data_IF_119862627473
#
_entry.id   IF_119862627473
#
_cell.length_a   1.000
_cell.length_b   1.000
_cell.length_c   1.000
_cell.angle_alpha   90.00
_cell.angle_beta   90.00
_cell.angle_gamma   90.00
#
_symmetry.space_group_name_H-M   'P 1'
#
loop_
_entity.id
_entity.type
_entity.pdbx_description
1 polymer ?
#
# COMPACT_ATOMS: atom_id res chain seq x y z
N UNK A 1 -63.43 -33.38 10.14
CA UNK A 1 -62.42 -32.59 10.53
C UNK A 1 -61.40 -32.36 9.39
N UNK A 2 -61.98 -32.57 7.62
CA UNK A 2 -61.53 -32.40 6.76
C UNK A 2 -61.51 -31.19 5.62
N UNK A 3 -62.87 -30.96 5.65
CA UNK A 3 -63.71 -29.86 5.20
C UNK A 3 -63.09 -28.55 5.23
N UNK A 4 -62.43 -27.84 6.64
CA UNK A 4 -61.89 -26.78 7.30
C UNK A 4 -60.65 -26.94 6.54
N UNK A 5 -59.83 -27.63 6.37
CA UNK A 5 -58.09 -27.57 5.56
C UNK A 5 -58.43 -27.68 3.88
N UNK A 6 -58.99 -27.64 3.98
CA UNK A 6 -59.78 -27.67 2.13
C UNK A 6 -59.83 -26.53 2.16
N UNK A 7 -60.58 -25.20 2.71
CA UNK A 7 -61.23 -23.98 2.75
C UNK A 7 -60.00 -23.16 2.79
N UNK A 8 -59.19 -23.51 3.63
CA UNK A 8 -58.14 -22.51 3.71
C UNK A 8 -56.53 -22.69 2.44
N UNK A 9 -56.53 -23.80 1.79
CA UNK A 9 -56.04 -24.18 0.51
C UNK A 9 -56.51 -23.21 -0.30
N UNK A 10 -58.00 -23.03 -0.58
CA UNK A 10 -58.44 -22.76 -1.74
C UNK A 10 -58.01 -21.28 -1.39
N UNK A 11 -58.09 -20.76 -0.40
CA UNK A 11 -58.07 -19.41 -0.39
C UNK A 11 -56.35 -18.56 -0.80
N UNK A 12 -55.98 -19.17 0.15
CA UNK A 12 -54.33 -19.67 -0.20
C UNK A 12 -54.06 -19.71 -2.03
N UNK A 13 -54.45 -19.96 -2.43
CA UNK A 13 -54.47 -20.40 -4.07
C UNK A 13 -55.05 -18.87 -4.67
N UNK A 14 -55.94 -18.74 -4.10
CA UNK A 14 -56.89 -17.15 -4.66
C UNK A 14 -55.75 -15.59 -4.45
N UNK A 15 -55.28 -15.70 -3.34
CA UNK A 15 -54.34 -14.68 -2.87
C UNK A 15 -52.56 -14.70 -4.18
N UNK A 16 -52.19 -15.82 -4.22
CA UNK A 16 -50.62 -16.42 -4.81
C UNK A 16 -51.39 -16.27 -6.60
N UNK A 17 -53.00 -16.37 -7.17
CA UNK A 17 -53.45 -15.58 -7.96
C UNK A 17 -53.79 -14.39 -8.36
N UNK A 18 -53.79 -13.80 -7.56
CA UNK A 18 -54.15 -12.17 -6.94
C UNK A 18 -52.35 -11.51 -7.09
N UNK A 19 -51.83 -12.31 -6.42
CA UNK A 19 -50.33 -11.90 -6.90
C UNK A 19 -49.56 -11.46 -8.16
N UNK A 20 -49.85 -12.68 -9.06
CA UNK A 20 -49.60 -12.83 -10.38
C UNK A 20 -49.96 -12.27 -11.38
N UNK A 21 -51.40 -11.50 -11.37
CA UNK A 21 -51.96 -11.04 -12.22
C UNK A 21 -51.47 -9.39 -12.19
N UNK A 22 -50.63 -8.60 -11.20
CA UNK A 22 -50.42 -6.98 -10.81
C UNK A 22 -49.28 -7.39 -11.27
N UNK A 23 -47.89 -8.14 -11.37
CA UNK A 23 -46.73 -8.10 -12.47
C UNK A 23 -46.92 -7.75 -14.06
N UNK A 24 -48.00 -7.85 -14.59
CA UNK A 24 -48.18 -8.25 -16.18
C UNK A 24 -49.17 -6.90 -16.64
N UNK A 25 -49.92 -5.54 -15.79
CA UNK A 25 -50.09 -4.49 -16.09
C UNK A 25 -49.64 -3.48 -15.96
N UNK A 26 -48.39 -3.24 -15.95
CA UNK A 26 -47.67 -2.03 -16.06
C UNK A 26 -46.71 -1.47 -17.16
N UNK A 27 -46.99 -2.13 -18.31
CA UNK A 27 -46.36 -1.92 -19.42
C UNK A 27 -46.58 -1.11 -20.97
N UNK A 28 -48.00 -0.60 -20.40
CA UNK A 28 -48.83 0.04 -21.82
C UNK A 28 -49.47 1.26 -21.16
N UNK A 29 -48.54 2.36 -20.54
CA UNK A 29 -49.23 3.57 -20.40
C UNK A 29 -47.95 4.83 -20.60
N UNK A 30 -47.29 4.89 -21.55
CA UNK A 30 -46.37 6.32 -21.37
C UNK A 30 -46.21 6.52 -22.77
N UNK A 31 -46.58 6.58 -23.99
CA UNK A 31 -46.20 7.13 -25.21
C UNK A 31 -47.27 8.31 -25.49
N UNK A 32 -46.61 9.48 -24.90
CA UNK A 32 -46.42 11.18 -25.06
C UNK A 32 -46.09 11.84 -24.38
N UNK A 33 -44.53 12.15 -24.74
CA UNK A 33 -44.10 13.16 -24.55
C UNK A 33 -42.82 13.66 -24.86
N UNK A 34 -42.77 13.65 -26.40
CA UNK A 34 -41.48 13.77 -26.75
C UNK A 34 -40.27 15.02 -26.73
N UNK A 35 -39.43 14.68 -26.94
CA UNK A 35 -38.46 15.95 -27.00
C UNK A 35 -37.99 16.50 -25.65
N UNK A 36 -37.05 15.69 -24.63
CA UNK A 36 -35.41 16.51 -24.68
C UNK A 36 -34.55 15.20 -24.30
N UNK A 37 -33.63 14.64 -25.69
CA UNK A 37 -32.46 14.01 -24.97
C UNK A 37 -31.59 14.87 -25.13
N UNK A 38 -30.73 15.27 -23.76
CA UNK A 38 -29.24 15.62 -23.90
C UNK A 38 -28.54 14.27 -23.86
N UNK A 39 -27.96 14.57 -25.06
CA UNK A 39 -27.41 13.26 -25.56
C UNK A 39 -26.51 12.91 -24.39
N UNK A 40 -26.34 11.81 -23.58
CA UNK A 40 -25.45 10.92 -22.36
C UNK A 40 -24.45 10.39 -23.18
N UNK A 41 -24.84 9.94 -24.53
CA UNK A 41 -23.96 8.88 -24.90
C UNK A 41 -22.66 9.20 -25.96
N UNK A 42 -22.42 11.00 -25.26
CA UNK A 42 -21.22 11.70 -25.95
C UNK A 42 -20.11 11.13 -25.49
N UNK A 43 -20.09 11.37 -23.78
CA UNK A 43 -19.20 11.88 -22.78
C UNK A 43 -18.62 10.10 -22.82
N UNK A 44 -19.01 8.99 -23.04
CA UNK A 44 -18.43 7.91 -22.34
C UNK A 44 -17.97 8.05 -24.24
N UNK A 45 -18.23 8.31 -25.39
CA UNK A 45 -17.44 8.28 -26.73
C UNK A 45 -16.23 9.22 -26.71
N UNK A 46 -16.50 9.88 -25.21
CA UNK A 46 -15.76 11.41 -25.91
C UNK A 46 -13.86 10.29 -25.05
N UNK A 47 -14.61 9.74 -23.67
CA UNK A 47 -13.51 9.05 -23.00
C UNK A 47 -12.72 7.84 -23.60
N UNK A 48 -13.98 7.14 -24.46
CA UNK A 48 -12.86 5.94 -25.74
C UNK A 48 -12.10 6.41 -26.47
N UNK A 49 -13.01 8.24 -26.84
CA UNK A 49 -12.04 8.67 -28.32
C UNK A 49 -10.72 9.05 -28.06
N UNK A 50 -10.52 10.03 -26.60
CA UNK A 50 -9.10 10.23 -25.73
C UNK A 50 -9.03 9.24 -25.40
N UNK A 51 -9.07 7.70 -25.20
CA UNK A 51 -8.03 6.79 -24.95
C UNK A 51 -7.19 6.23 -26.54
N UNK A 52 -8.24 6.24 -27.32
CA UNK A 52 -7.90 5.68 -28.79
C UNK A 52 -6.66 6.98 -29.35
N UNK A 53 -7.23 8.31 -28.84
CA UNK A 53 -6.37 9.44 -29.69
C UNK A 53 -4.58 9.03 -28.77
N UNK A 54 -4.97 8.73 -27.26
CA UNK A 54 -3.11 8.26 -26.38
C UNK A 54 -2.67 6.72 -27.12
N UNK A 55 -3.53 5.87 -27.69
CA UNK A 55 -2.92 4.64 -27.92
C UNK A 55 -2.45 4.83 -29.05
N UNK A 56 -3.09 5.41 -30.87
CA UNK A 56 -2.63 6.17 -31.86
C UNK A 56 -1.37 7.13 -32.12
N UNK A 57 -1.31 7.91 -30.73
CA UNK A 57 0.18 8.40 -30.71
C UNK A 57 0.90 7.82 -30.31
N UNK A 58 1.17 6.88 -29.79
CA UNK A 58 1.99 5.67 -28.92
C UNK A 58 2.50 4.44 -30.37
N UNK A 59 1.78 4.40 -31.43
CA UNK A 59 1.39 3.77 -32.59
C UNK A 59 2.05 4.02 -33.58
N UNK A 60 2.03 5.28 -33.85
CA UNK A 60 2.50 5.93 -34.61
C UNK A 60 4.55 6.66 -34.46
N UNK A 61 5.36 5.90 -34.62
CA UNK A 61 6.38 5.91 -34.35
C UNK A 61 7.35 7.38 -34.97
N UNK A 62 7.27 8.04 -33.61
CA UNK A 62 8.17 9.44 -34.20
C UNK A 62 9.07 9.39 -33.48
N UNK A 63 10.34 9.76 -34.80
CA UNK A 63 11.87 9.51 -34.88
C UNK A 63 12.09 10.75 -33.70
N UNK A 64 13.03 10.42 -32.89
CA UNK A 64 13.74 11.29 -31.69
C UNK A 64 14.73 12.15 -32.15
N UNK A 65 14.74 13.68 -32.89
CA UNK A 65 14.69 14.56 -33.79
C UNK A 65 14.17 16.08 -33.15
N UNK A 66 12.86 16.01 -32.51
CA UNK A 66 12.37 17.22 -32.18
C UNK A 66 12.40 17.17 -30.52
N UNK A 67 13.12 17.23 -29.64
CA UNK A 67 12.95 16.97 -27.83
C UNK A 67 14.35 18.41 -27.70
N UNK A 68 14.56 19.09 -28.13
CA UNK A 68 15.25 20.00 -27.66
C UNK A 68 13.97 22.14 -27.88
N UNK A 69 13.68 21.98 -26.32
CA UNK A 69 12.92 23.00 -25.91
C UNK A 69 11.71 22.79 -25.34
N UNK A 70 11.41 22.28 -24.03
CA UNK A 70 10.83 22.39 -23.15
C UNK A 70 11.50 21.47 -21.33
N UNK A 71 12.82 22.00 -21.42
CA UNK A 71 13.21 21.83 -19.62
C UNK A 71 13.18 22.99 -19.15
N UNK A 72 11.66 23.29 -18.93
CA UNK A 72 11.38 23.92 -17.54
C UNK A 72 10.91 22.65 -16.45
N UNK A 73 12.16 22.99 -15.48
CA UNK A 73 12.19 22.68 -14.13
C UNK A 73 10.98 22.38 -13.77
N UNK A 74 10.13 22.46 -14.02
CA UNK A 74 8.67 22.36 -12.72
C UNK A 74 8.62 20.93 -11.87
N UNK A 75 9.72 21.70 -10.60
CA UNK A 75 9.71 20.79 -9.41
C UNK A 75 8.33 21.38 -8.63
N UNK A 76 7.74 20.49 -8.84
CA UNK A 76 6.41 20.65 -7.84
C UNK A 76 6.15 19.99 -6.89
N UNK A 77 6.62 20.42 -5.34
CA UNK A 77 6.77 19.95 -4.29
C UNK A 77 5.21 20.40 -3.60
N UNK A 78 4.46 19.45 -4.66
CA UNK A 78 2.95 19.33 -3.79
C UNK A 78 3.34 18.94 -2.37
N UNK A 79 3.48 19.56 -1.54
CA UNK A 79 3.56 19.08 0.18
C UNK A 79 1.79 18.57 0.28
N UNK A 80 1.77 17.86 0.29
CA UNK A 80 -0.34 17.15 0.82
C UNK A 80 -0.18 17.83 2.55
N UNK A 81 -1.41 18.75 2.68
CA UNK A 81 -1.86 18.97 3.32
C UNK A 81 -2.38 20.10 3.45
N UNK A 82 -3.76 20.71 2.96
CA UNK A 82 -5.07 20.84 3.79
C UNK A 82 -6.16 21.30 3.13
N UNK A 83 -7.25 20.41 3.16
CA UNK A 83 -8.63 21.39 3.79
C UNK A 83 -8.96 21.80 3.39
N UNK A 84 -10.15 21.65 3.15
CA UNK A 84 -11.38 23.35 2.59
C UNK A 84 -11.52 23.87 3.92
N UNK A 85 -10.90 24.51 4.29
CA UNK A 85 -11.29 25.14 5.49
C UNK A 85 -12.38 26.19 4.95
N UNK A 86 -13.76 26.17 4.83
CA UNK A 86 -14.15 27.76 5.01
C UNK A 86 -13.54 28.57 6.50
N UNK A 87 -12.90 29.43 6.45
CA UNK A 87 -12.61 30.13 7.22
C UNK A 87 -13.90 31.20 7.58
N UNK A 88 -13.49 31.24 9.24
CA UNK A 88 -14.25 32.08 9.67
C UNK A 88 -13.07 32.73 10.96
N UNK A 89 -13.43 33.98 10.39
CA UNK A 89 -12.43 35.21 11.01
C UNK A 89 -11.89 35.14 12.38
N UNK A 90 -11.42 35.31 13.25
CA UNK A 90 -10.82 36.27 14.54
C UNK A 90 -9.66 35.87 14.80
N UNK A 91 -8.88 37.05 14.84
CA UNK A 91 -7.32 37.05 15.16
C UNK A 91 -6.70 37.66 16.84
N UNK A 92 -6.02 36.72 16.88
CA UNK A 92 -5.38 37.26 18.44
C UNK A 92 -3.86 36.85 18.01
N UNK A 93 -2.98 37.72 17.91
CA UNK A 93 -1.58 37.64 18.31
C UNK A 93 -1.15 37.55 19.78
N UNK A 94 -0.65 36.51 20.37
CA UNK A 94 0.69 36.83 21.51
C UNK A 94 2.02 36.12 21.09
N UNK A 95 2.65 36.96 21.60
CA UNK A 95 4.13 36.35 21.62
C UNK A 95 4.31 35.15 22.21
N UNK A 96 5.69 34.31 22.13
CA UNK A 96 6.67 33.58 22.90
C UNK A 96 7.41 33.76 21.83
N UNK A 97 8.39 34.58 23.02
CA UNK A 97 10.27 34.27 22.94
C UNK A 97 10.76 33.18 24.21
N UNK A 98 11.79 32.28 23.22
CA UNK A 98 12.00 31.29 23.99
C UNK A 98 13.46 30.72 23.41
N UNK A 99 14.71 31.44 23.46
CA UNK A 99 16.20 31.10 23.30
C UNK A 99 16.15 30.36 24.08
N UNK A 100 17.03 28.78 24.08
CA UNK A 100 18.39 28.58 24.17
C UNK A 100 18.61 27.10 23.69
N UNK A 101 19.64 26.97 23.50
CA UNK A 101 20.95 25.85 23.01
C UNK A 101 21.04 25.33 24.12
N UNK A 102 21.29 23.62 23.57
CA UNK A 102 22.31 22.69 24.18
C UNK A 102 23.14 21.88 22.68
N UNK A 103 24.03 21.82 22.87
CA UNK A 103 25.07 20.82 22.02
C UNK A 103 24.94 19.54 22.45
N UNK A 104 25.49 18.50 21.57
CA UNK A 104 25.32 16.99 21.69
C UNK A 104 26.00 16.10 21.11
N UNK A 105 27.66 15.84 20.90
CA UNK A 105 28.73 15.50 19.92
C UNK A 105 28.03 14.14 19.87
N UNK A 106 29.19 13.27 18.75
CA UNK A 106 29.46 12.13 18.46
C UNK A 106 28.91 10.71 18.32
N UNK A 107 28.95 9.65 17.92
CA UNK A 107 29.74 9.04 17.25
C UNK A 107 29.51 8.41 15.98
N UNK A 108 30.63 8.17 14.87
CA UNK A 108 30.81 8.16 13.88
C UNK A 108 30.64 6.33 14.13
N UNK A 109 29.98 5.39 12.87
CA UNK A 109 30.83 4.35 12.54
C UNK A 109 30.33 4.23 10.72
N UNK A 110 31.06 4.88 9.78
CA UNK A 110 31.13 4.57 8.02
C UNK A 110 31.02 2.52 8.01
N UNK A 111 30.40 2.69 7.42
CA UNK A 111 30.94 1.16 6.37
C UNK A 111 30.40 1.46 4.48
N UNK A 112 31.83 2.07 4.46
CA UNK A 112 32.12 2.13 3.16
C UNK A 112 32.38 0.57 2.82
N UNK A 113 32.02 0.10 1.71
CA UNK A 113 32.36 -0.82 1.16
C UNK A 113 32.89 -0.52 -0.20
N UNK A 114 34.65 -0.47 -0.15
CA UNK A 114 35.33 -0.45 -1.31
C UNK A 114 35.32 -1.65 -1.96
N UNK A 115 34.76 -1.30 -3.23
CA UNK A 115 34.87 -2.23 -4.44
C UNK A 115 36.20 -2.04 -4.87
N UNK A 116 36.79 -2.80 -4.12
CA UNK A 116 38.72 -3.18 -4.80
C UNK A 116 38.40 -4.02 -6.72
N UNK A 117 38.62 -2.97 -7.71
CA UNK A 117 38.75 -3.90 -8.55
C UNK A 117 40.49 -4.25 -8.71
N UNK A 118 40.53 -5.81 -8.84
CA UNK A 118 41.75 -6.59 -9.20
C UNK A 118 41.48 -6.91 -10.49
N UNK A 119 42.52 -6.44 -11.54
CA UNK A 119 42.64 -6.82 -13.07
C UNK A 119 44.16 -7.63 -12.02
N UNK A 120 44.24 -9.19 -13.02
CA UNK A 120 45.75 -9.46 -13.24
C UNK A 120 45.34 -10.87 -14.33
N UNK A 121 46.14 -10.24 -15.64
CA UNK A 121 45.87 -10.76 -16.90
C UNK A 121 46.18 -12.40 -17.43
N UNK A 122 45.68 -12.88 -18.64
CA UNK A 122 46.55 -13.80 -19.09
C UNK A 122 47.40 -15.02 -18.63
N UNK A 123 46.70 -16.57 -19.55
CA UNK A 123 47.21 -17.12 -20.15
C UNK A 123 46.24 -18.24 -20.53
N UNK A 124 46.08 -18.40 -21.70
CA UNK A 124 45.65 -19.04 -22.75
C UNK A 124 46.70 -21.03 -22.88
N UNK A 125 45.89 -22.02 -22.02
CA UNK A 125 45.98 -23.03 -22.83
C UNK A 125 44.47 -23.90 -23.32
N UNK A 126 44.18 -24.53 -24.67
CA UNK A 126 43.95 -25.32 -24.68
C UNK A 126 44.14 -26.85 -24.41
N UNK A 127 43.75 -27.33 -23.49
CA UNK A 127 44.10 -28.98 -23.31
C UNK A 127 42.77 -29.36 -23.09
N UNK A 128 42.22 -30.17 -23.77
CA UNK A 128 41.19 -31.61 -23.30
C UNK A 128 42.24 -32.57 -22.93
N UNK A 129 41.34 -33.48 -21.82
CA UNK A 129 41.68 -34.82 -21.94
C UNK A 129 40.73 -35.85 -22.46
N UNK A 130 40.60 -36.48 -23.46
CA UNK A 130 40.15 -37.71 -23.94
C UNK A 130 40.26 -39.04 -22.64
N UNK A 131 39.34 -39.43 -22.17
CA UNK A 131 39.90 -41.09 -22.22
C UNK A 131 39.82 -41.35 -20.06
N UNK A 132 39.23 -41.95 -19.72
CA UNK A 132 38.86 -43.14 -19.09
C UNK A 132 39.35 -43.21 -17.84
N UNK A 133 39.10 -43.19 -16.94
CA UNK A 133 39.81 -44.14 -16.18
C UNK A 133 38.46 -43.93 -14.38
N UNK A 134 38.32 -45.73 -14.72
CA UNK A 134 37.73 -46.16 -13.41
C UNK A 134 38.41 -46.34 -12.19
N UNK A 135 38.95 -45.22 -12.07
CA UNK A 135 39.31 -44.92 -10.52
C UNK A 135 38.16 -45.39 -9.45
N UNK A 136 38.61 -46.87 -8.33
CA UNK A 136 37.86 -46.58 -7.11
C UNK A 136 37.85 -45.80 -6.23
N UNK A 137 36.26 -44.95 -6.06
CA UNK A 137 36.35 -43.85 -5.15
C UNK A 137 37.27 -44.39 -3.30
N UNK A 138 38.22 -44.06 -3.60
CA UNK A 138 38.62 -44.67 -1.92
C UNK A 138 38.41 -43.52 -0.81
N UNK A 139 38.74 -42.27 -1.26
CA UNK A 139 39.37 -40.88 -0.15
C UNK A 139 37.95 -40.40 -0.20
N UNK A 140 37.80 -39.33 0.62
CA UNK A 140 36.67 -38.22 0.75
C UNK A 140 37.25 -37.15 -0.06
N UNK A 141 38.12 -37.07 -0.53
CA UNK A 141 38.90 -35.93 -0.97
C UNK A 141 38.43 -36.28 -2.80
N UNK A 142 38.04 -37.26 -3.17
CA UNK A 142 38.23 -37.95 -4.24
C UNK A 142 36.18 -37.70 -4.63
N UNK A 143 35.53 -37.59 -3.28
CA UNK A 143 34.20 -37.39 -3.09
C UNK A 143 33.49 -35.99 -3.59
N UNK A 144 34.85 -35.54 -3.26
CA UNK A 144 34.33 -33.61 -2.62
C UNK A 144 34.85 -33.18 -4.21
N UNK A 145 35.53 -33.96 -5.27
CA UNK A 145 35.47 -33.04 -6.48
C UNK A 145 34.64 -33.85 -7.29
N UNK A 146 33.91 -35.26 -7.18
CA UNK A 146 33.07 -34.90 -8.03
C UNK A 146 31.86 -34.30 -7.48
N UNK A 147 31.39 -34.44 -6.32
CA UNK A 147 30.18 -33.21 -5.61
C UNK A 147 30.55 -32.06 -6.42
N UNK A 148 31.78 -31.50 -7.06
CA UNK A 148 32.36 -30.23 -7.00
C UNK A 148 31.98 -30.27 -8.80
N UNK A 149 32.05 -31.32 -9.61
CA UNK A 149 31.80 -31.99 -11.18
C UNK A 149 29.87 -31.73 -11.31
N UNK A 150 29.67 -32.38 -10.56
CA UNK A 150 27.99 -32.73 -10.55
C UNK A 150 27.28 -31.33 -10.53
N UNK A 151 26.18 -30.93 -11.01
CA UNK A 151 25.23 -30.38 -11.51
C UNK A 151 24.46 -29.99 -10.12
N UNK A 152 24.09 -28.66 -9.76
CA UNK A 152 23.73 -28.13 -8.87
C UNK A 152 21.41 -29.35 -8.23
N UNK A 153 21.29 -29.22 -9.28
CA UNK A 153 20.03 -29.88 -9.53
C UNK A 153 20.40 -31.77 -8.45
N UNK A 154 21.38 -32.10 -9.32
CA UNK A 154 21.86 -33.47 -8.90
C UNK A 154 22.71 -33.13 -7.56
N UNK A 155 23.26 -32.40 -7.37
CA UNK A 155 23.67 -32.02 -5.89
C UNK A 155 22.75 -31.89 -4.46
N UNK A 156 21.44 -31.43 -5.17
CA UNK A 156 20.37 -31.36 -4.44
C UNK A 156 19.30 -32.49 -3.94
N UNK A 157 19.23 -33.11 -5.71
CA UNK A 157 18.71 -34.66 -5.34
C UNK A 157 19.71 -35.54 -4.38
N UNK A 158 20.81 -35.61 -4.73
CA UNK A 158 21.87 -36.51 -3.83
C UNK A 158 21.37 -35.91 -2.12
N UNK A 159 21.33 -34.20 -1.70
CA UNK A 159 21.31 -34.52 -0.69
C UNK A 159 19.54 -34.41 0.00
N UNK A 160 18.51 -34.66 -0.66
CA UNK A 160 17.36 -35.09 -0.21
C UNK A 160 17.26 -36.64 -0.15
N UNK A 161 18.13 -37.35 -0.94
CA UNK A 161 18.72 -38.92 -0.71
C UNK A 161 19.30 -39.30 0.42
N UNK A 162 20.60 -38.70 0.64
CA UNK A 162 21.15 -39.29 1.97
C UNK A 162 21.25 -38.37 2.53
N UNK A 163 20.07 -37.26 2.78
CA UNK A 163 19.96 -36.81 4.17
C UNK A 163 20.90 -35.44 4.11
N UNK A 164 20.26 -34.03 4.58
CA UNK A 164 21.32 -33.05 5.15
C UNK A 164 22.51 -33.15 5.65
N UNK A 165 22.43 -34.20 6.96
CA UNK A 165 23.06 -34.27 7.86
C UNK A 165 24.69 -35.20 7.17
N UNK A 166 24.42 -36.33 6.63
CA UNK A 166 25.39 -37.28 5.91
C UNK A 166 26.06 -36.51 4.82
N UNK A 167 25.07 -35.55 4.10
CA UNK A 167 25.78 -34.77 3.08
C UNK A 167 26.68 -33.90 3.39
N UNK A 168 26.42 -32.95 4.76
CA UNK A 168 26.76 -32.06 5.39
C UNK A 168 28.49 -32.64 5.71
N UNK A 169 28.49 -33.91 6.40
CA UNK A 169 29.48 -34.58 6.57
C UNK A 169 30.77 -34.72 5.96
N UNK A 170 30.13 -35.62 4.92
CA UNK A 170 30.46 -35.82 3.51
C UNK A 170 31.57 -34.57 2.96
N UNK A 171 30.95 -33.49 2.46
CA UNK A 171 30.93 -32.41 1.89
C UNK A 171 32.10 -31.23 2.22
N UNK A 172 31.70 -31.27 3.68
CA UNK A 172 32.39 -30.12 4.79
C UNK A 172 32.96 -30.62 5.36
N UNK A 173 33.23 -31.78 5.32
CA UNK A 173 34.12 -32.74 6.69
C UNK A 173 32.88 -32.60 7.79
N UNK A 174 33.68 -32.71 9.38
CA UNK A 174 33.09 -33.09 10.39
C UNK A 174 34.04 -31.75 11.34
N UNK A 175 33.45 -30.46 10.93
CA UNK A 175 34.39 -29.19 11.23
C UNK A 175 33.68 -28.80 12.79
N UNK A 176 32.62 -29.11 12.98
CA UNK A 176 32.19 -28.72 14.08
C UNK A 176 32.11 -29.01 15.36
N UNK A 177 33.41 -29.97 15.67
CA UNK A 177 34.36 -30.72 17.32
C UNK A 177 35.54 -30.42 16.98
N UNK A 178 36.23 -30.24 16.30
CA UNK A 178 38.09 -30.11 16.19
C UNK A 178 38.10 -29.44 17.40
N UNK A 179 37.52 -28.08 17.68
CA UNK A 179 38.13 -27.05 18.23
C UNK A 179 37.09 -26.72 19.66
N UNK A 180 36.30 -27.63 20.52
CA UNK A 180 35.83 -27.22 21.67
C UNK A 180 36.62 -28.40 22.68
N UNK A 181 37.39 -27.53 23.41
CA UNK A 181 38.48 -28.51 24.48
C UNK A 181 37.30 -29.85 24.94
N UNK A 182 37.14 -31.04 24.58
CA UNK A 182 36.95 -32.22 25.49
C UNK A 182 36.62 -31.92 26.87
N UNK A 183 35.43 -31.78 27.35
CA UNK A 183 35.13 -31.89 28.78
C UNK A 183 36.04 -32.80 29.56
N UNK A 184 36.57 -32.81 30.11
CA UNK A 184 37.58 -33.97 30.52
C UNK A 184 36.69 -34.05 31.87
N UNK A 185 36.03 -35.34 32.12
CA UNK A 185 35.07 -36.18 32.94
C UNK A 185 35.49 -36.21 34.33
N UNK A 186 34.86 -36.26 35.63
CA UNK A 186 35.64 -36.62 36.52
C UNK A 186 35.44 -37.82 36.68
N UNK A 187 36.60 -38.30 37.37
CA UNK A 187 36.54 -40.05 37.42
C UNK A 187 35.71 -40.78 38.90
N UNK A 188 35.06 -39.55 39.44
CA UNK A 188 34.50 -39.71 40.46
C UNK A 188 33.58 -38.29 40.62
N UNK A 189 32.05 -38.63 41.13
CA UNK A 189 31.18 -37.87 41.50
C UNK A 189 31.49 -36.71 42.50
N UNK A 190 32.28 -37.39 43.29
CA UNK A 190 32.87 -36.35 44.44
C UNK A 190 34.24 -36.09 44.63
N UNK A 191 35.14 -35.96 43.43
CA UNK A 191 36.18 -35.48 42.65
C UNK A 191 36.48 -34.29 42.36
N UNK A 192 36.67 -33.18 42.63
CA UNK A 192 37.06 -31.90 41.94
C UNK A 192 37.59 -31.96 40.63
N UNK A 193 37.00 -31.32 40.00
CA UNK A 193 37.99 -31.00 38.24
C UNK A 193 39.08 -30.13 38.32
N UNK A 194 39.87 -31.07 37.43
CA UNK A 194 41.18 -29.94 37.30
C UNK A 194 41.47 -29.26 36.35
N UNK A 195 41.28 -28.09 36.61
CA UNK A 195 41.22 -26.91 35.36
C UNK A 195 42.73 -26.39 34.91
N UNK A 196 43.26 -25.99 34.27
CA UNK A 196 44.64 -25.05 33.93
C UNK A 196 44.43 -23.91 34.62
N UNK A 197 45.46 -23.98 35.83
CA UNK A 197 45.68 -22.36 36.15
C UNK A 197 46.11 -21.12 35.32
N UNK A 198 46.22 -21.57 33.80
CA UNK A 198 46.57 -20.96 32.66
C UNK A 198 45.39 -20.22 32.28
N UNK A 199 44.04 -20.86 32.38
CA UNK A 199 42.62 -20.57 32.24
C UNK A 199 42.54 -19.05 33.39
N UNK A 200 42.21 -17.77 33.00
CA UNK A 200 41.41 -16.70 33.79
C UNK A 200 40.58 -16.94 33.96
N UNK A 201 40.18 -16.88 35.07
CA UNK A 201 38.41 -17.02 35.84
C UNK A 201 37.68 -15.66 34.95
N UNK A 202 36.71 -15.90 34.22
CA UNK A 202 35.63 -15.23 33.48
C UNK A 202 35.50 -14.29 34.41
N UNK A 203 35.47 -13.08 34.76
CA UNK A 203 34.95 -11.79 35.17
C UNK A 203 33.94 -11.75 35.33
N UNK A 204 33.50 -11.65 33.96
CA UNK A 204 31.44 -11.97 34.19
C UNK A 204 30.84 -12.91 33.82
N UNK A 205 30.33 -13.63 34.66
CA UNK A 205 29.36 -14.72 34.19
C UNK A 205 28.62 -14.45 33.18
N UNK A 206 28.58 -15.67 32.45
CA UNK A 206 28.11 -15.89 31.17
C UNK A 206 26.31 -15.58 31.12
N UNK A 207 25.73 -14.26 31.15
CA UNK A 207 24.05 -14.49 30.90
C UNK A 207 23.47 -15.08 30.00
N UNK A 208 22.92 -16.77 30.09
CA UNK A 208 22.07 -16.63 28.90
C UNK A 208 21.07 -16.63 29.14
N UNK A 209 20.98 -15.47 28.09
CA UNK A 209 19.42 -15.01 27.67
C UNK A 209 18.35 -16.66 27.46
N UNK A 210 17.49 -16.47 28.93
CA UNK A 210 16.60 -17.53 28.92
C UNK A 210 15.59 -17.52 27.76
N UNK A 211 15.05 -17.94 26.85
CA UNK A 211 13.80 -17.20 26.13
C UNK A 211 12.61 -17.25 27.36
N UNK A 212 12.06 -16.16 27.38
CA UNK A 212 11.39 -15.95 28.28
C UNK A 212 9.36 -16.12 27.42
N UNK A 213 8.85 -17.18 27.18
CA UNK A 213 7.72 -17.06 26.84
C UNK A 213 6.60 -16.46 27.43
N UNK A 214 6.70 -15.16 26.86
CA UNK A 214 5.62 -13.88 26.69
C UNK A 214 4.71 -14.35 26.02
N UNK A 215 3.25 -14.23 26.93
CA UNK A 215 1.93 -14.28 26.29
C UNK A 215 1.85 -13.05 25.54
N UNK A 216 1.59 -13.18 24.70
CA UNK A 216 1.25 -12.05 23.64
C UNK A 216 -0.37 -12.48 23.67
N UNK A 217 -1.13 -11.13 23.30
CA UNK A 217 -2.42 -10.45 23.04
C UNK A 217 -2.23 -10.60 21.55
N UNK A 218 -3.06 -11.44 20.49
CA UNK A 218 -3.22 -11.62 19.07
C UNK A 218 -3.54 -10.33 18.83
N UNK A 219 -4.48 -9.63 19.44
CA UNK A 219 -4.77 -8.33 19.10
C UNK A 219 -3.71 -7.32 18.70
N UNK A 220 -2.78 -7.34 19.90
CA UNK A 220 -1.56 -6.46 19.84
C UNK A 220 -0.38 -7.25 19.85
N UNK A 221 -0.45 -8.55 18.87
CA UNK A 221 0.84 -8.80 18.96
C UNK A 221 1.40 -8.48 17.34
N UNK A 222 2.23 -7.95 17.02
CA UNK A 222 2.91 -7.09 15.92
C UNK A 222 2.99 -8.38 14.94
N UNK A 223 3.30 -9.83 14.93
CA UNK A 223 2.79 -10.91 14.68
C UNK A 223 1.66 -11.24 13.92
N UNK A 224 0.33 -10.20 13.82
CA UNK A 224 -0.71 -10.86 13.89
C UNK A 224 -1.54 -10.14 13.01
N UNK A 225 -0.84 -9.25 12.13
CA UNK A 225 -0.62 -8.82 10.44
C UNK A 225 -0.92 -7.42 10.67
N UNK A 226 -0.94 -7.06 9.37
CA UNK A 226 -1.18 -5.66 9.18
C UNK A 226 -2.55 -4.88 8.97
N UNK A 227 -3.10 -3.66 9.25
CA UNK A 227 -4.29 -2.98 9.06
C UNK A 227 -4.45 -3.11 7.49
N UNK A 228 -5.32 -3.78 6.84
CA UNK A 228 -5.69 -3.74 5.66
C UNK A 228 -7.19 -2.90 5.66
N UNK A 229 -7.54 -1.83 4.98
CA UNK A 229 -8.88 -0.97 5.32
C UNK A 229 -10.34 -2.15 4.66
N UNK A 230 -9.91 -2.02 3.45
CA UNK A 230 -10.79 -3.03 2.70
C UNK A 230 -11.44 -4.03 3.51
N UNK A 231 -11.05 -4.94 4.41
CA UNK A 231 -11.09 -5.66 5.17
C UNK A 231 -12.11 -4.93 6.50
N UNK A 232 -11.53 -4.48 7.17
CA UNK A 232 -12.39 -3.30 8.28
C UNK A 232 -13.31 -2.90 8.02
N UNK A 233 -13.64 -2.45 6.40
CA UNK A 233 -14.61 -1.12 6.03
C UNK A 233 -15.88 -2.58 5.87
N UNK A 234 -15.80 -3.89 5.12
CA UNK A 234 -16.61 -4.84 5.31
C UNK A 234 -17.10 -5.29 6.38
N UNK A 235 -16.00 -5.81 7.51
CA UNK A 235 -16.16 -6.27 8.46
C UNK A 235 -17.15 -6.05 9.53
N UNK A 236 -16.38 -4.30 9.55
CA UNK A 236 -16.91 -3.37 10.70
C UNK A 236 -17.91 -2.60 9.54
N UNK A 237 -18.84 -2.69 8.77
CA UNK A 237 -19.14 -1.89 8.28
C UNK A 237 -20.51 -1.10 9.20
N UNK A 238 -20.95 -2.01 9.86
CA UNK A 238 -21.99 -1.61 10.62
C UNK A 238 -21.46 -0.05 11.72
N UNK A 239 -20.85 -0.13 11.94
CA UNK A 239 -19.89 1.12 12.56
C UNK A 239 -19.85 2.79 11.65
N UNK A 240 -20.55 2.60 10.04
CA UNK A 240 -20.70 3.79 9.91
C UNK A 240 -22.02 3.62 10.00
N UNK A 241 -22.93 3.04 10.36
CA UNK A 241 -24.61 3.53 10.96
C UNK A 241 -25.05 3.55 12.29
N UNK A 242 -23.58 3.11 12.76
CA UNK A 242 -23.79 4.05 14.57
C UNK A 242 -23.21 5.34 14.47
N UNK A 243 -22.14 5.90 13.46
CA UNK A 243 -21.36 7.00 13.62
C UNK A 243 -22.69 8.21 13.24
N UNK A 244 -23.49 7.13 11.90
CA UNK A 244 -24.22 8.02 11.51
C UNK A 244 -25.74 8.82 12.52
N UNK A 245 -25.92 7.51 13.24
CA UNK A 245 -26.82 7.81 14.43
C UNK A 245 -26.03 8.91 15.75
N UNK A 246 -25.02 8.50 15.74
CA UNK A 246 -24.13 9.78 16.67
C UNK A 246 -24.10 11.15 15.88
N UNK A 247 -23.97 11.19 15.07
CA UNK A 247 -23.92 12.49 13.96
C UNK A 247 -25.34 12.95 14.07
N UNK A 248 -26.40 12.58 13.78
CA UNK A 248 -28.19 12.85 14.30
C UNK A 248 -28.24 13.61 15.47
N UNK A 249 -27.93 12.05 16.72
CA UNK A 249 -27.69 12.38 18.51
C UNK A 249 -27.05 14.14 18.72
N UNK A 250 -25.75 14.31 17.96
CA UNK A 250 -25.55 15.83 17.57
C UNK A 250 -26.21 16.81 17.35
N UNK A 251 -26.50 16.75 16.14
CA UNK A 251 -27.67 17.77 15.50
C UNK A 251 -28.72 17.83 16.11
N UNK A 252 -29.56 16.86 16.75
CA UNK A 252 -30.75 16.89 17.54
C UNK A 252 -30.43 18.15 18.94
N UNK A 253 -29.29 17.66 19.71
CA UNK A 253 -28.54 17.88 20.65
C UNK A 253 -28.52 19.51 20.42
N UNK A 254 -28.08 19.84 19.36
CA UNK A 254 -27.76 21.61 18.54
C UNK A 254 -28.84 22.46 18.64
N UNK A 255 -29.91 21.18 17.91
CA UNK A 255 -31.49 22.11 17.52
C UNK A 255 -32.04 22.55 19.18
N UNK A 256 -31.96 22.17 19.95
CA UNK A 256 -32.36 22.12 21.27
C UNK A 256 -32.12 23.66 21.87
N UNK A 257 -32.39 24.60 22.23
CA UNK A 257 -31.75 25.73 23.36
C UNK A 257 -30.98 25.13 24.37
N UNK A 258 -29.29 25.98 24.02
CA UNK A 258 -28.46 25.49 24.46
C UNK A 258 -28.52 26.82 25.38
N UNK A 259 -28.29 26.99 26.85
CA UNK A 259 -27.96 27.91 27.70
C UNK A 259 -26.55 28.61 27.75
N UNK A 260 -25.40 27.37 27.73
CA UNK A 260 -24.03 27.53 27.60
C UNK A 260 -23.67 27.86 25.84
N UNK A 261 -22.95 29.34 25.61
CA UNK A 261 -22.34 29.44 24.66
C UNK A 261 -21.31 28.69 24.42
N UNK A 262 -20.22 27.89 25.24
CA UNK A 262 -19.04 27.29 24.96
C UNK A 262 -19.91 25.56 24.76
N UNK A 263 -20.62 25.25 25.56
CA UNK A 263 -21.46 24.01 25.33
C UNK A 263 -22.05 24.02 23.77
N UNK A 264 -21.98 24.73 23.35
CA UNK A 264 -22.75 24.83 22.12
C UNK A 264 -21.87 25.04 20.83
N UNK A 265 -20.47 25.68 20.97
CA UNK A 265 -19.47 26.01 19.71
C UNK A 265 -18.64 24.49 19.86
N UNK A 266 -18.81 23.93 20.93
CA UNK A 266 -18.37 22.36 21.07
C UNK A 266 -18.81 21.45 20.52
N UNK A 267 -20.27 21.36 20.55
CA UNK A 267 -21.15 20.50 19.92
C UNK A 267 -21.47 20.67 18.44
N UNK A 268 -21.18 22.09 18.04
CA UNK A 268 -20.92 22.15 16.48
C UNK A 268 -19.85 21.88 15.80
N UNK A 269 -18.51 22.09 16.50
CA UNK A 269 -17.11 21.53 16.41
C UNK A 269 -17.03 20.47 15.84
N UNK A 270 -17.79 19.52 17.34
CA UNK A 270 -17.88 17.84 17.21
C UNK A 270 -18.77 17.71 15.82
N UNK A 271 -19.82 18.79 14.96
CA UNK A 271 -20.53 18.38 14.38
C UNK A 271 -19.53 18.37 13.08
N UNK A 272 -18.81 19.49 13.01
CA UNK A 272 -17.98 20.08 11.71
C UNK A 272 -16.86 18.44 11.57
N UNK A 273 -16.54 18.15 12.91
CA UNK A 273 -15.28 16.88 13.02
C UNK A 273 -15.87 15.58 12.45
N UNK A 274 -17.48 15.58 12.93
CA UNK A 274 -17.75 14.06 12.47
C UNK A 274 -18.10 14.15 10.74
N UNK A 275 -18.52 15.58 10.36
CA UNK A 275 -18.98 15.60 8.73
C UNK A 275 -17.69 15.46 8.07
N UNK A 276 -16.52 16.26 8.89
CA UNK A 276 -15.49 16.33 7.80
C UNK A 276 -14.95 14.72 7.86
N UNK A 277 -14.75 13.77 9.21
CA UNK A 277 -14.05 12.52 8.75
C UNK A 277 -15.28 11.38 8.17
N UNK A 278 -16.68 11.93 7.90
CA UNK A 278 -17.26 10.91 6.84
C UNK A 278 -16.67 10.97 5.38
N UNK A 279 -16.64 12.70 4.71
CA UNK A 279 -16.13 13.53 3.82
C UNK A 279 -15.11 12.47 3.40
N UNK A 280 -13.95 13.07 4.52
CA UNK A 280 -12.95 12.09 3.81
C UNK A 280 -12.78 10.69 3.58
N UNK A 281 -13.63 10.14 4.72
CA UNK A 281 -14.03 8.29 4.70
C UNK A 281 -14.53 8.32 3.04
N UNK A 282 -15.36 8.58 2.32
CA UNK A 282 -15.83 9.23 1.32
C UNK A 282 -15.16 8.87 -0.07
N UNK A 283 -14.58 10.48 -0.01
CA UNK A 283 -13.18 10.80 -0.88
C UNK A 283 -12.50 9.47 -0.79
N UNK A 284 -11.62 8.75 0.15
CA UNK A 284 -11.20 7.60 -0.13
C UNK A 284 -11.60 6.17 -0.31
N UNK A 285 -12.98 6.11 -0.50
CA UNK A 285 -13.94 5.02 -0.70
C UNK A 285 -14.06 5.05 -2.72
N UNK A 286 -14.11 6.21 -2.78
CA UNK A 286 -14.11 6.46 -4.39
C UNK A 286 -13.51 6.80 -4.95
N UNK A 287 -12.12 7.50 -4.64
CA UNK A 287 -10.80 6.87 -4.90
C UNK A 287 -10.70 5.02 -5.63
N UNK A 288 -10.63 4.28 -4.31
CA UNK A 288 -10.32 3.03 -4.03
C UNK A 288 -11.41 2.34 -5.29
N UNK A 289 -12.74 2.68 -5.07
CA UNK A 289 -13.52 2.22 -6.28
C UNK A 289 -13.27 2.35 -7.49
N UNK A 290 -12.51 3.91 -8.17
CA UNK A 290 -11.94 3.75 -9.44
C UNK A 290 -11.10 3.40 -9.52
N UNK A 291 -10.27 3.12 -8.87
CA UNK A 291 -8.61 2.31 -8.91
C UNK A 291 -9.31 1.05 -9.35
N UNK A 292 -10.22 0.17 -8.41
CA UNK A 292 -10.63 -1.24 -8.53
C UNK A 292 -11.11 -1.27 -9.80
N UNK A 293 -12.36 -0.64 -10.26
CA UNK A 293 -12.82 -0.24 -11.82
C UNK A 293 -12.22 -0.68 -12.93
N UNK A 294 -10.46 0.80 -12.44
CA UNK A 294 -9.97 0.86 -13.62
C UNK A 294 -8.66 -0.68 -14.04
N UNK A 295 -8.84 -1.58 -12.44
CA UNK A 295 -7.96 -2.85 -12.59
C UNK A 295 -8.85 -3.63 -12.59
N UNK A 296 -10.31 -3.79 -12.58
CA UNK A 296 -10.98 -4.83 -13.29
C UNK A 296 -11.02 -4.67 -15.28
N UNK A 297 -11.38 -3.50 -15.52
CA UNK A 297 -11.22 -2.88 -16.45
C UNK A 297 -10.39 -3.06 -17.35
N UNK A 298 -8.85 -3.38 -17.01
CA UNK A 298 -7.68 -3.77 -17.79
C UNK A 298 -7.64 -5.31 -17.99
N UNK A 299 -7.97 -6.04 -16.00
CA UNK A 299 -7.85 -7.08 -16.91
C UNK A 299 -9.20 -8.10 -17.71
N UNK A 300 -10.00 -7.44 -17.68
CA UNK A 300 -11.04 -7.92 -19.01
C UNK A 300 -10.37 -7.19 -20.75
N UNK A 301 -9.56 -6.32 -20.42
CA UNK A 301 -9.02 -6.20 -21.65
C UNK A 301 -8.30 -6.73 -21.99
N UNK A 302 -6.96 -7.48 -20.39
CA UNK A 302 -6.20 -8.48 -20.89
C UNK A 302 -6.67 -9.96 -21.60
N UNK A 303 -8.34 -10.38 -20.43
CA UNK A 303 -8.60 -11.40 -20.94
C UNK A 303 -9.23 -11.22 -22.53
N UNK A 304 -9.53 -10.41 -22.97
CA UNK A 304 -9.79 -10.68 -24.26
C UNK A 304 -8.36 -10.48 -25.62
N UNK A 305 -7.28 -10.95 -24.50
CA UNK A 305 -5.85 -11.00 -24.89
C UNK A 305 -5.13 -9.33 -26.23
N UNK A 306 -5.53 -8.46 -25.37
CA UNK A 306 -5.22 -7.03 -25.37
C UNK A 306 -4.29 -6.75 -24.26
N UNK A 307 -3.37 -6.00 -25.21
CA UNK A 307 -1.95 -5.81 -23.59
C UNK A 307 -2.16 -5.15 -22.52
N UNK A 308 -2.33 -5.18 -21.35
CA UNK A 308 -2.83 -4.39 -20.20
C UNK A 308 -2.39 -3.72 -20.54
N UNK A 309 -2.73 -1.62 -19.94
CA UNK A 309 -2.43 -0.42 -19.70
C UNK A 309 -2.52 0.05 -18.54
N UNK A 310 -1.17 0.26 -18.30
CA UNK A 310 -1.57 1.00 -16.92
C UNK A 310 -1.16 2.60 -16.68
N UNK A 311 -1.86 3.59 -16.56
CA UNK A 311 -1.78 4.78 -16.85
C UNK A 311 -0.83 5.58 -15.70
N UNK A 312 -0.03 6.18 -16.28
CA UNK A 312 1.00 6.94 -15.74
C UNK A 312 0.46 7.67 -14.61
N UNK A 313 1.10 7.56 -13.38
CA UNK A 313 0.57 8.80 -11.90
C UNK A 313 0.39 9.85 -12.46
N UNK A 314 1.13 10.82 -13.85
CA UNK A 314 0.72 12.18 -13.91
C UNK A 314 -0.81 12.29 -14.61
N UNK A 315 -0.92 11.10 -15.47
CA UNK A 315 -2.01 10.94 -16.54
C UNK A 315 -2.97 10.45 -15.30
N UNK A 316 -3.18 10.19 -14.26
CA UNK A 316 -4.75 9.85 -13.21
C UNK A 316 -3.96 11.43 -12.50
N UNK A 317 -3.88 11.21 -12.20
CA UNK A 317 -3.93 13.46 -11.70
C UNK A 317 -4.76 14.30 -13.15
N UNK A 318 -3.96 13.93 -13.87
CA UNK A 318 -5.00 14.88 -15.03
C UNK A 318 -6.32 14.61 -15.06
N UNK A 319 -6.69 13.32 -14.96
CA UNK A 319 -7.98 12.47 -15.27
C UNK A 319 -9.23 12.98 -14.10
N UNK A 320 -8.42 13.08 -12.65
CA UNK A 320 -8.62 13.19 -11.57
C UNK A 320 -9.21 14.82 -11.37
N UNK A 321 -8.20 15.50 -12.26
CA UNK A 321 -8.45 17.06 -12.05
C UNK A 321 -9.27 17.52 -13.43
N UNK A 322 -10.02 16.54 -14.48
CA UNK A 322 -10.99 16.92 -15.53
C UNK A 322 -12.01 16.83 -14.76
N UNK A 323 -12.18 15.37 -13.92
CA UNK A 323 -13.18 15.15 -12.94
C UNK A 323 -13.90 15.92 -12.19
N UNK A 324 -12.80 16.56 -11.44
CA UNK A 324 -12.99 17.99 -10.56
C UNK A 324 -13.72 18.75 -11.03
N UNK A 325 -12.99 19.27 -12.52
CA UNK A 325 -13.25 20.39 -13.13
C UNK A 325 -15.14 20.11 -13.89
N UNK A 326 -15.11 19.15 -14.51
CA UNK A 326 -16.58 18.99 -14.82
C UNK A 326 -17.29 18.96 -13.89
N UNK A 327 -17.17 18.29 -12.07
CA UNK A 327 -17.86 18.78 -11.34
C UNK A 327 -18.10 20.05 -10.72
N UNK A 328 -17.63 20.61 -11.05
CA UNK A 328 -17.42 22.26 -10.81
C UNK A 328 -17.85 22.75 -11.96
N UNK A 329 -18.29 22.22 -13.23
CA UNK A 329 -18.93 22.80 -14.14
C UNK A 329 -20.41 22.57 -13.95
N UNK A 330 -20.93 21.36 -13.38
CA UNK A 330 -21.87 20.63 -13.11
C UNK A 330 -22.53 21.83 -12.01
N UNK A 331 -22.04 21.75 -10.95
CA UNK A 331 -21.96 22.49 -9.84
C UNK A 331 -22.44 24.59 -9.90
N UNK A 332 -21.77 24.87 -11.03
CA UNK A 332 -21.80 26.11 -10.86
C UNK A 332 -20.87 26.93 -10.75
N UNK A 333 -20.14 26.57 -9.98
CA UNK A 333 -19.13 26.85 -8.80
C UNK A 333 -17.72 27.16 -9.63
N UNK A 334 -17.51 26.59 -10.90
CA UNK A 334 -16.43 26.97 -11.80
C UNK A 334 -15.53 28.32 -12.13
N UNK A 335 -16.11 28.90 -12.06
CA UNK A 335 -15.92 30.76 -12.48
C UNK A 335 -14.84 30.83 -11.13
N UNK A 336 -16.05 30.89 -9.82
CA UNK A 336 -15.36 30.72 -8.38
C UNK A 336 -14.05 30.54 -8.09
N UNK A 337 -13.93 29.13 -8.66
CA UNK A 337 -12.95 28.21 -8.86
C UNK A 337 -11.42 28.95 -9.29
N UNK A 338 -11.61 29.36 -10.67
CA UNK A 338 -10.74 29.93 -11.75
C UNK A 338 -10.46 31.60 -11.38
N UNK A 339 -11.48 32.12 -10.88
CA UNK A 339 -11.30 33.41 -10.63
C UNK A 339 -10.25 33.58 -8.96
N UNK A 340 -10.45 32.68 -8.17
CA UNK A 340 -9.37 32.06 -6.65
C UNK A 340 -8.18 31.78 -6.92
N UNK A 341 -8.37 31.03 -7.91
CA UNK A 341 -6.84 30.60 -9.12
C UNK A 341 -6.17 31.15 -9.32
N UNK A 342 -6.70 32.14 -10.14
CA UNK A 342 -6.02 32.80 -11.16
C UNK A 342 -5.57 34.00 -9.70
N UNK A 343 -6.20 34.39 -8.72
CA UNK A 343 -5.54 35.90 -7.73
C UNK A 343 -4.44 35.01 -6.78
N UNK A 344 -4.72 33.41 -6.57
CA UNK A 344 -3.76 32.92 -6.01
C UNK A 344 -1.90 33.09 -6.27
N UNK A 345 -2.51 32.30 -7.75
CA UNK A 345 -1.36 32.46 -8.77
C UNK A 345 -0.47 33.83 -8.96
N UNK A 346 -1.33 35.16 -9.68
CA UNK A 346 -1.20 36.10 -9.24
C UNK A 346 0.38 36.44 -7.99
N UNK A 347 -0.26 36.18 -7.05
CA UNK A 347 0.25 36.71 -5.61
C UNK A 347 1.39 35.75 -5.76
N UNK A 348 1.55 34.34 -6.38
CA UNK A 348 2.82 33.97 -6.11
C UNK A 348 3.45 34.52 -7.46
N UNK A 349 2.96 35.16 -8.24
CA UNK A 349 4.19 35.62 -9.47
C UNK A 349 4.73 37.10 -8.34
N UNK A 350 3.89 37.84 -8.20
CA UNK A 350 4.52 38.85 -7.60
C UNK A 350 5.39 38.81 -6.54
N UNK A 351 5.20 37.36 -6.01
CA UNK A 351 6.75 37.45 -4.87
C UNK A 351 7.82 36.77 -5.88
N UNK A 352 7.60 36.52 -7.01
CA UNK A 352 8.87 36.14 -7.90
C UNK A 352 9.11 37.63 -8.20
N UNK A 353 8.62 38.92 -8.64
CA UNK A 353 9.22 39.77 -9.20
C UNK A 353 10.15 40.80 -8.17
N UNK A 354 10.60 41.14 -8.56
CA UNK A 354 11.78 42.25 -8.00
C UNK A 354 10.73 42.91 -7.36
N UNK A 355 11.18 43.67 -6.53
CA UNK A 355 10.59 44.49 -5.41
C UNK A 355 9.99 45.97 -5.93
N UNK A 356 9.24 46.49 -6.58
CA UNK A 356 9.10 47.74 -7.35
C UNK A 356 8.85 48.78 -6.08
N UNK A 357 9.85 49.55 -6.16
CA UNK A 357 9.66 50.75 -5.29
C UNK A 357 9.22 51.82 -5.73
N UNK A 358 7.98 51.99 -4.71
CA UNK A 358 6.88 52.92 -5.24
C UNK A 358 7.86 54.36 -5.38
N UNK A 359 7.42 55.04 -6.12
CA UNK A 359 7.83 56.25 -6.64
C UNK A 359 6.58 57.03 -6.13
N UNK A 360 7.47 58.11 -4.82
CA UNK A 360 6.56 58.72 -3.84
C UNK A 360 5.67 59.79 -4.62
#
# INVERSE_FOLDING_TARGET
>A
MSSRQNATIKQKQQEVAGFVSCVSNKSEKSKSLSNKAIDSSDEDSELDQNFALLSRKRSSGITDEDQEESRSEEEDDVMSGDGLEEDSDDGVDEDAEGDDTDDGDEDATGSGCDTREDEEDDDDDAAKPATENSGEIQTEEDIKKELSTMSFEEIMALQNKVGTKVYNEIAYGNTKLKNAPAKKKRLNKNRPMEISAKRPAPFLRQVVQVKKTVSRDPRFDDLSGEYKPEIFEKTYRFINDIKQREREVVQKRLKKPIKSVQKKDELQFLLKRMENQERARKTREEQREKELEFKRKQREMAGQGLKPFFLKKSDKKKLELAEKYSELKKSGKLENFLSKKRKRNAGKDRRKLPYQKKTQ
#
